data_IF_528115319237
#
_entry.id   IF_528115319237
#
_cell.length_a   1.000
_cell.length_b   1.000
_cell.length_c   1.000
_cell.angle_alpha   90.00
_cell.angle_beta   90.00
_cell.angle_gamma   90.00
#
_symmetry.space_group_name_H-M   'P 1'
#
loop_
_entity.id
_entity.type
_entity.pdbx_description
1 polymer ?
#
# COMPACT_ATOMS: atom_id res chain seq x y z
N UNK A 1 1.34 5.74 -114.78
CA UNK A 1 -0.21 5.18 -114.04
C UNK A 1 -0.34 4.10 -113.76
N UNK A 2 -0.29 4.18 -112.31
CA UNK A 2 -0.55 2.87 -111.46
C UNK A 2 -1.17 3.45 -109.98
N UNK A 3 -2.29 2.68 -109.72
CA UNK A 3 -3.09 3.72 -108.96
C UNK A 3 -2.50 2.98 -107.26
N UNK A 4 -2.31 3.50 -106.16
CA UNK A 4 -1.90 2.44 -105.08
C UNK A 4 -2.91 2.60 -103.90
N UNK A 5 -3.14 1.72 -103.20
CA UNK A 5 -4.94 1.71 -102.16
C UNK A 5 -3.77 1.58 -101.41
N UNK A 6 -4.31 2.28 -100.71
CA UNK A 6 -3.80 2.64 -98.84
C UNK A 6 -4.93 2.01 -98.11
N UNK A 7 -4.45 0.62 -97.29
CA UNK A 7 -5.09 -0.01 -96.78
C UNK A 7 -5.51 0.85 -95.15
N UNK A 8 -6.27 1.39 -94.65
CA UNK A 8 -6.36 1.56 -93.06
C UNK A 8 -6.43 0.48 -92.22
N UNK A 9 -5.42 -0.20 -91.26
CA UNK A 9 -5.57 -0.82 -90.80
C UNK A 9 -6.09 -0.32 -89.46
N UNK A 10 -7.17 -0.25 -88.74
CA UNK A 10 -7.84 -0.03 -87.85
C UNK A 10 -7.45 -0.87 -86.26
N UNK A 11 -6.48 -0.33 -85.45
CA UNK A 11 -6.20 -1.33 -84.25
C UNK A 11 -6.70 -0.34 -83.28
N UNK A 12 -8.25 -1.82 -82.70
CA UNK A 12 -8.78 -1.09 -81.37
C UNK A 12 -8.20 -1.44 -80.40
N UNK A 13 -7.54 -0.14 -79.40
CA UNK A 13 -6.93 -0.71 -77.99
C UNK A 13 -8.27 -0.66 -77.63
N UNK A 14 -7.90 -1.94 -76.37
CA UNK A 14 -8.76 -2.62 -75.45
C UNK A 14 -8.11 -2.20 -74.40
N UNK A 15 -8.63 -1.14 -73.49
CA UNK A 15 -7.88 -0.52 -72.29
C UNK A 15 -8.34 -0.86 -71.10
N UNK A 16 -7.61 -2.17 -71.10
CA UNK A 16 -7.91 -3.00 -69.56
C UNK A 16 -8.22 -2.09 -68.43
N UNK A 17 -9.16 -2.01 -67.52
CA UNK A 17 -9.38 -1.20 -66.51
C UNK A 17 -8.91 -2.16 -65.68
N UNK A 18 -7.64 -2.18 -64.58
CA UNK A 18 -7.51 -2.96 -63.81
C UNK A 18 -8.28 -1.95 -62.27
N UNK A 19 -9.36 -2.38 -62.22
CA UNK A 19 -9.30 -2.22 -60.66
C UNK A 19 -8.58 -2.43 -59.64
N UNK A 20 -7.81 -1.73 -58.88
CA UNK A 20 -6.51 -2.01 -57.83
C UNK A 20 -7.61 -2.19 -57.12
N UNK A 21 -8.11 -2.85 -56.10
CA UNK A 21 -8.61 -3.24 -54.67
C UNK A 21 -7.72 -2.38 -53.55
N UNK A 22 -7.45 -1.05 -53.67
CA UNK A 22 -6.77 -0.70 -52.18
C UNK A 22 -7.57 -1.33 -51.18
N UNK A 23 -6.76 -2.82 -50.56
CA UNK A 23 -6.83 -3.26 -49.10
C UNK A 23 -6.81 -2.00 -48.36
N UNK A 24 -7.88 -1.24 -48.22
CA UNK A 24 -7.69 -0.20 -46.67
C UNK A 24 -7.50 -1.09 -45.88
N UNK A 25 -6.20 -1.04 -45.25
CA UNK A 25 -5.58 -1.64 -44.02
C UNK A 25 -6.28 -0.54 -43.22
N UNK A 26 -7.31 -0.59 -42.65
CA UNK A 26 -7.96 -0.17 -41.30
C UNK A 26 -7.64 -0.98 -39.98
N UNK A 27 -6.47 -0.38 -39.88
CA UNK A 27 -6.23 -0.04 -38.65
C UNK A 27 -6.74 -0.28 -37.74
N UNK A 28 -7.40 -1.90 -37.48
CA UNK A 28 -8.20 -2.04 -36.41
C UNK A 28 -7.58 -0.88 -35.05
N UNK A 29 -8.90 -0.36 -34.12
CA UNK A 29 -8.58 0.72 -33.36
C UNK A 29 -8.09 0.09 -32.43
N UNK A 30 -6.54 0.23 -31.79
CA UNK A 30 -6.02 -0.31 -30.63
C UNK A 30 -6.80 -0.25 -29.68
N UNK A 31 -7.24 -1.09 -28.83
CA UNK A 31 -8.33 -1.49 -27.73
C UNK A 31 -7.87 -0.23 -26.97
N UNK A 32 -8.72 0.40 -26.25
CA UNK A 32 -8.45 1.43 -25.00
C UNK A 32 -7.77 0.69 -23.57
N UNK A 33 -6.97 1.29 -23.47
CA UNK A 33 -5.92 0.31 -22.17
C UNK A 33 -6.68 1.11 -20.94
N UNK A 34 -6.08 0.00 -20.04
CA UNK A 34 -6.53 0.39 -18.35
C UNK A 34 -5.27 1.64 -18.11
N UNK A 35 -6.23 2.38 -17.05
CA UNK A 35 -5.63 3.63 -16.58
C UNK A 35 -5.65 3.17 -14.85
N UNK A 36 -4.40 3.91 -14.25
CA UNK A 36 -4.24 4.02 -12.48
C UNK A 36 -3.54 5.33 -12.35
N UNK A 37 -4.28 5.55 -11.39
CA UNK A 37 -3.91 6.86 -10.62
C UNK A 37 -3.97 6.83 -8.94
N UNK A 38 -3.52 7.62 -8.46
CA UNK A 38 -3.06 7.26 -6.97
C UNK A 38 -1.91 6.19 -7.04
N UNK A 39 -0.75 6.61 -7.66
CA UNK A 39 0.15 5.21 -7.54
C UNK A 39 0.88 5.31 -6.44
N UNK A 40 1.45 4.58 -5.72
CA UNK A 40 2.22 4.45 -4.45
C UNK A 40 3.05 3.42 -4.15
N UNK A 41 4.26 3.41 -4.43
CA UNK A 41 4.98 2.12 -4.75
C UNK A 41 6.12 2.49 -3.39
N UNK A 42 5.49 1.41 -2.31
CA UNK A 42 6.19 1.28 -1.22
C UNK A 42 5.66 3.28 -0.33
N UNK A 43 6.30 2.97 0.56
CA UNK A 43 5.45 3.97 1.81
C UNK A 43 5.37 5.23 1.38
N UNK A 44 4.29 6.11 1.09
CA UNK A 44 4.89 7.39 0.69
C UNK A 44 5.31 7.93 -0.95
N UNK A 45 5.23 6.52 -1.63
CA UNK A 45 5.88 6.69 -3.24
C UNK A 45 7.39 6.41 -3.05
N UNK A 46 7.94 5.88 -1.97
CA UNK A 46 9.73 6.04 -1.88
C UNK A 46 10.18 5.13 -2.42
N UNK A 47 9.65 4.17 -3.73
CA UNK A 47 9.98 3.30 -4.45
C UNK A 47 11.73 2.15 -3.89
N UNK A 48 11.71 2.31 -2.55
CA UNK A 48 12.96 1.62 -2.00
C UNK A 48 11.86 0.72 -1.35
N UNK A 49 12.05 -0.70 -0.76
CA UNK A 49 12.11 -1.49 -0.43
C UNK A 49 13.12 -2.51 0.99
N UNK A 50 12.64 -3.28 2.01
CA UNK A 50 13.82 -4.09 2.35
C UNK A 50 13.57 -5.51 2.48
N UNK A 51 14.72 -5.86 1.93
CA UNK A 51 14.74 -7.52 1.87
C UNK A 51 14.08 -8.35 3.43
N UNK A 52 12.94 -9.12 3.03
CA UNK A 52 12.65 -9.60 4.28
C UNK A 52 11.57 -8.67 5.13
N UNK A 53 11.24 -7.80 4.57
CA UNK A 53 10.33 -6.83 5.08
C UNK A 53 8.80 -6.65 4.23
N UNK A 54 8.01 -6.05 5.03
CA UNK A 54 6.50 -6.10 4.35
C UNK A 54 6.76 -4.03 3.42
N UNK A 55 6.37 -4.63 2.07
CA UNK A 55 6.32 -3.74 1.05
C UNK A 55 4.77 -3.15 0.60
N UNK A 56 4.51 -2.26 0.82
CA UNK A 56 2.69 -1.77 0.29
C UNK A 56 2.86 -1.02 -1.03
N UNK A 57 1.89 -1.44 -1.60
CA UNK A 57 1.52 -0.62 -2.74
C UNK A 57 -0.11 -0.43 -2.70
N UNK A 58 0.25 0.89 -3.38
CA UNK A 58 -1.65 1.43 -3.32
C UNK A 58 -1.92 2.05 -4.85
N UNK A 59 -2.90 1.60 -5.80
CA UNK A 59 -3.01 2.52 -6.93
C UNK A 59 -4.57 2.07 -6.57
N UNK A 60 -5.42 3.34 -7.80
CA UNK A 60 -6.53 3.26 -8.30
C UNK A 60 -6.78 2.74 -9.45
N UNK A 61 -7.19 1.68 -9.98
CA UNK A 61 -7.29 0.90 -11.13
C UNK A 61 -9.00 1.42 -11.95
N UNK A 62 -8.60 1.44 -13.49
CA UNK A 62 -9.75 1.59 -14.02
C UNK A 62 -9.86 0.93 -15.42
N UNK A 63 -10.18 -0.33 -15.39
CA UNK A 63 -10.34 -1.08 -16.30
C UNK A 63 -11.20 -0.70 -17.92
N UNK A 64 -11.05 -0.81 -19.07
CA UNK A 64 -11.84 -0.17 -20.13
C UNK A 64 -13.02 -0.93 -19.87
N UNK A 65 -13.03 -2.41 -20.05
CA UNK A 65 -13.98 -3.68 -20.01
C UNK A 65 -14.34 -4.05 -18.28
N UNK A 66 -12.84 -5.11 -18.16
CA UNK A 66 -13.02 -5.37 -16.64
C UNK A 66 -11.48 -5.88 -16.76
N UNK A 67 -11.04 -5.84 -15.07
CA UNK A 67 -9.77 -6.10 -15.33
C UNK A 67 -9.77 -7.74 -15.32
N UNK A 68 -8.83 -8.34 -16.11
CA UNK A 68 -8.50 -9.96 -16.36
C UNK A 68 -7.62 -10.27 -14.86
N UNK A 69 -6.45 -9.38 -14.72
CA UNK A 69 -5.41 -9.43 -13.66
C UNK A 69 -4.91 -8.32 -13.24
N UNK A 70 -4.11 -8.19 -12.16
CA UNK A 70 -3.16 -7.43 -11.84
C UNK A 70 -2.18 -8.07 -11.31
N UNK A 71 -0.98 -7.69 -11.56
CA UNK A 71 0.36 -8.19 -11.71
C UNK A 71 1.91 -6.84 -11.14
N UNK A 72 2.12 -7.34 -10.13
CA UNK A 72 3.52 -6.66 -9.88
C UNK A 72 4.11 -7.65 -10.19
N UNK A 73 5.89 -7.32 -11.04
CA UNK A 73 7.21 -8.01 -11.14
C UNK A 73 8.24 -7.11 -10.73
N UNK A 74 9.38 -7.27 -10.52
CA UNK A 74 10.33 -6.80 -9.91
C UNK A 74 11.69 -7.61 -10.37
N UNK A 75 12.26 -7.01 -11.45
CA UNK A 75 13.35 -7.64 -12.28
C UNK A 75 14.73 -6.72 -12.02
N UNK A 76 15.97 -7.75 -12.36
CA UNK A 76 17.11 -6.86 -12.43
C UNK A 76 17.08 -6.35 -13.56
N UNK A 77 18.20 -5.04 -13.21
CA UNK A 77 18.33 -4.03 -14.40
C UNK A 77 19.77 -5.04 -15.06
N UNK A 78 19.59 -5.15 -16.76
CA UNK A 78 20.68 -5.24 -17.00
C UNK A 78 21.87 -4.62 -17.03
N UNK A 79 21.94 -3.39 -16.28
CA UNK A 79 22.81 -2.33 -16.17
C UNK A 79 23.75 -2.66 -15.25
N UNK A 80 23.12 -3.30 -13.79
CA UNK A 80 23.72 -3.46 -12.56
C UNK A 80 24.36 -4.56 -12.67
N UNK A 81 24.80 -5.17 -11.45
CA UNK A 81 25.62 -6.39 -11.09
C UNK A 81 24.85 -6.98 -9.61
N UNK A 82 24.76 -7.86 -9.23
CA UNK A 82 24.05 -8.51 -8.39
C UNK A 82 24.38 -10.14 -7.63
N UNK A 83 24.63 -9.82 -6.73
CA UNK A 83 25.16 -11.40 -6.00
C UNK A 83 24.60 -12.90 -6.53
N UNK A 84 23.25 -12.55 -7.06
CA UNK A 84 22.98 -13.73 -7.78
C UNK A 84 21.76 -13.69 -9.00
N UNK A 85 21.02 -14.54 -9.32
CA UNK A 85 20.14 -14.24 -10.49
C UNK A 85 18.69 -14.10 -9.59
N UNK A 86 17.52 -13.09 -9.89
CA UNK A 86 17.10 -13.35 -9.19
C UNK A 86 15.76 -12.19 -10.04
N UNK A 87 14.76 -12.79 -9.64
CA UNK A 87 13.09 -12.41 -10.02
C UNK A 87 12.02 -12.23 -8.94
N UNK A 88 11.36 -11.74 -8.98
CA UNK A 88 9.88 -12.02 -8.24
C UNK A 88 8.60 -11.42 -9.03
N UNK A 89 7.43 -11.87 -8.77
CA UNK A 89 6.31 -11.69 -9.50
C UNK A 89 5.20 -12.46 -8.58
N UNK A 90 3.92 -11.24 -9.24
CA UNK A 90 2.94 -11.33 -8.02
C UNK A 90 2.10 -11.13 -9.03
N UNK A 91 0.47 -12.12 -8.42
CA UNK A 91 -1.05 -11.87 -9.35
C UNK A 91 -1.69 -11.49 -8.28
N UNK A 92 -2.63 -10.95 -8.39
CA UNK A 92 -3.88 -10.75 -7.51
C UNK A 92 -5.32 -11.36 -8.18
N UNK A 93 -6.05 -12.75 -8.17
CA UNK A 93 -7.12 -13.06 -8.91
C UNK A 93 -8.03 -12.09 -8.27
N UNK A 94 -7.98 -11.81 -6.97
CA UNK A 94 -9.48 -11.63 -6.84
C UNK A 94 -10.06 -10.13 -7.12
N UNK A 95 -9.50 -8.90 -8.38
CA UNK A 95 -9.57 -8.16 -9.28
C UNK A 95 -10.38 -8.49 -9.98
N UNK A 96 -10.43 -9.65 -10.29
CA UNK A 96 -10.60 -10.55 -11.62
C UNK A 96 -11.95 -10.16 -12.15
N UNK A 97 -12.90 -9.30 -12.67
CA UNK A 97 -14.38 -9.70 -13.88
C UNK A 97 -14.53 -7.93 -13.35
N UNK A 98 -14.14 -7.23 -12.26
CA UNK A 98 -14.33 -5.61 -11.86
C UNK A 98 -13.95 -4.83 -12.42
N UNK A 99 -14.72 -3.81 -12.96
CA UNK A 99 -14.38 -2.69 -13.84
C UNK A 99 -13.33 -1.39 -13.36
N UNK A 100 -13.30 -1.21 -11.75
CA UNK A 100 -12.65 -0.29 -11.12
C UNK A 100 -12.44 -1.02 -9.67
N UNK A 101 -11.23 -0.85 -9.58
CA UNK A 101 -10.66 -1.07 -7.98
C UNK A 101 -9.56 -0.33 -7.40
N UNK A 102 -9.54 0.04 -6.26
CA UNK A 102 -8.21 -0.03 -5.40
C UNK A 102 -7.42 -1.19 -4.79
N UNK A 103 -6.17 -1.05 -5.49
CA UNK A 103 -5.79 -2.03 -5.81
C UNK A 103 -4.34 -1.76 -4.31
N UNK A 104 -5.00 -1.85 -2.97
CA UNK A 104 -4.28 -1.71 -1.79
C UNK A 104 -3.30 -2.77 -1.40
N UNK A 105 -2.52 -3.16 -1.36
CA UNK A 105 -1.69 -4.98 -1.41
C UNK A 105 -0.26 -4.17 -0.50
N UNK A 106 -0.21 -5.55 0.51
CA UNK A 106 1.18 -5.81 1.62
C UNK A 106 1.29 -6.58 0.64
N UNK A 107 2.82 -7.10 0.66
CA UNK A 107 3.38 -8.19 0.33
C UNK A 107 5.16 -8.13 0.71
N UNK A 108 5.34 -9.28 1.13
CA UNK A 108 6.89 -9.49 1.72
C UNK A 108 7.97 -9.81 0.70
N UNK A 109 9.01 -8.70 0.57
CA UNK A 109 9.78 -8.98 -0.15
C UNK A 109 10.75 -10.01 -0.02
N UNK A 110 11.12 -11.43 -0.81
CA UNK A 110 12.01 -12.43 -0.09
C UNK A 110 13.11 -11.93 0.59
N UNK A 111 13.69 -12.32 1.35
CA UNK A 111 15.07 -12.13 2.40
C UNK A 111 16.17 -12.20 2.03
N UNK A 112 15.98 -13.87 0.53
CA UNK A 112 16.92 -13.51 -0.34
C UNK A 112 17.07 -13.29 -1.46
N UNK A 113 16.34 -11.71 -1.39
CA UNK A 113 16.75 -10.68 -2.63
C UNK A 113 17.42 -9.88 -2.86
N UNK A 114 18.94 -10.26 -3.76
CA UNK A 114 20.02 -9.66 -3.56
C UNK A 114 19.87 -7.85 -3.88
N UNK A 115 20.41 -7.04 -2.95
CA UNK A 115 20.41 -6.00 -2.56
C UNK A 115 21.17 -4.79 -4.35
N UNK A 116 20.04 -3.65 -4.36
CA UNK A 116 20.43 -3.34 -5.80
C UNK A 116 19.31 -2.60 -6.55
N UNK A 117 19.56 -2.11 -7.62
CA UNK A 117 18.56 -1.45 -8.27
C UNK A 117 17.84 -2.08 -9.48
N UNK A 118 16.44 -1.88 -9.51
CA UNK A 118 15.61 -3.03 -10.33
C UNK A 118 14.29 -2.59 -10.99
N UNK A 119 13.91 -2.61 -11.62
CA UNK A 119 12.67 -2.47 -12.54
C UNK A 119 11.31 -2.95 -12.08
N UNK A 120 10.61 -2.38 -11.63
CA UNK A 120 9.26 -2.43 -10.67
C UNK A 120 8.34 -1.95 -11.94
N UNK A 121 7.66 -3.29 -11.77
CA UNK A 121 6.20 -2.95 -12.77
C UNK A 121 5.45 -3.30 -12.27
N UNK A 122 4.14 -2.55 -12.44
CA UNK A 122 2.62 -2.79 -11.89
C UNK A 122 2.27 -2.56 -13.30
N UNK A 123 1.38 -3.62 -13.08
CA UNK A 123 0.73 -4.68 -14.14
C UNK A 123 -0.57 -4.64 -14.25
N UNK A 124 -2.04 -4.15 -15.36
CA UNK A 124 -3.12 -4.39 -15.02
C UNK A 124 -3.71 -4.83 -16.56
N UNK A 125 -4.17 -5.75 -16.02
CA UNK A 125 -4.45 -6.72 -17.88
C UNK A 125 -5.98 -6.60 -17.90
N UNK A 126 -6.31 -6.20 -18.64
CA UNK A 126 -8.23 -5.97 -19.05
C UNK A 126 -8.62 -6.89 -20.07
N UNK A 127 -10.10 -7.50 -20.00
CA UNK A 127 -10.58 -8.69 -20.26
C UNK A 127 -10.53 -8.37 -21.75
N UNK A 128 -10.47 -6.85 -22.65
CA UNK A 128 -10.30 -6.73 -24.32
C UNK A 128 -9.23 -7.18 -24.29
N UNK A 129 -8.23 -7.77 -23.81
CA UNK A 129 -6.88 -8.24 -24.18
C UNK A 129 -5.80 -6.89 -24.15
N UNK A 130 -5.72 -5.67 -24.00
CA UNK A 130 -5.01 -4.93 -23.54
C UNK A 130 -4.29 -4.39 -22.01
N UNK A 131 -3.44 -4.07 -22.21
CA UNK A 131 -2.28 -3.66 -20.61
C UNK A 131 -2.29 -2.49 -20.09
N UNK A 132 -1.94 -1.57 -18.91
CA UNK A 132 -1.37 -0.94 -18.43
C UNK A 132 -0.34 -1.78 -17.94
N UNK A 133 0.88 -0.46 -18.24
CA UNK A 133 2.46 -1.38 -17.62
C UNK A 133 2.98 -0.22 -17.39
N UNK A 134 3.13 0.23 -15.97
CA UNK A 134 3.83 0.83 -15.25
C UNK A 134 5.03 0.70 -15.13
N UNK A 135 6.23 1.16 -15.30
CA UNK A 135 7.59 0.71 -14.88
C UNK A 135 8.67 1.94 -14.02
N UNK A 136 8.68 1.48 -13.01
CA UNK A 136 9.73 2.80 -11.87
C UNK A 136 11.04 1.43 -11.81
N UNK A 137 11.78 2.94 -11.30
CA UNK A 137 13.02 2.54 -10.87
C UNK A 137 13.05 2.05 -9.32
N UNK A 138 13.44 0.99 -9.03
CA UNK A 138 13.03 0.71 -7.45
C UNK A 138 13.94 0.16 -7.59
N UNK A 139 14.60 0.33 -5.70
CA UNK A 139 15.89 -0.05 -5.01
C UNK A 139 15.27 -1.08 -3.97
N UNK A 140 16.02 -1.97 -4.00
CA UNK A 140 16.04 -2.99 -2.73
C UNK A 140 17.36 -3.21 -1.76
N UNK A 141 16.87 -3.23 -0.66
CA UNK A 141 18.35 -2.97 0.40
C UNK A 141 18.12 -3.46 1.56
N UNK A 142 19.30 -4.22 2.11
CA UNK A 142 19.54 -5.41 3.38
C UNK A 142 18.96 -4.03 4.44
N UNK A 143 18.51 -4.55 5.63
CA UNK A 143 18.17 -4.35 6.49
C UNK A 143 19.81 -3.71 7.27
N UNK A 144 20.41 -4.42 7.20
CA UNK A 144 21.54 -4.10 7.53
C UNK A 144 22.22 -2.89 7.50
N UNK A 145 22.13 -2.21 6.34
CA UNK A 145 22.42 -1.75 5.70
C UNK A 145 21.58 0.12 5.41
N UNK A 146 21.23 -0.02 6.03
CA UNK A 146 19.93 1.13 7.04
C UNK A 146 20.62 1.37 8.04
N UNK A 147 19.91 3.14 7.95
CA UNK A 147 20.59 3.77 9.33
C UNK A 147 19.71 3.25 10.57
N UNK A 148 18.42 2.75 10.45
CA UNK A 148 16.94 2.29 11.18
C UNK A 148 16.11 1.16 10.66
N UNK A 149 15.95 0.40 10.94
CA UNK A 149 14.54 -0.05 10.66
C UNK A 149 13.37 -0.68 11.62
N UNK A 150 13.12 0.40 12.06
CA UNK A 150 11.97 0.05 13.02
C UNK A 150 10.86 -0.91 12.96
N UNK A 151 10.83 -1.96 13.96
CA UNK A 151 10.01 -2.89 14.11
C UNK A 151 8.98 -2.86 15.57
N UNK A 152 8.15 -2.83 15.23
CA UNK A 152 6.92 -2.91 15.96
C UNK A 152 7.31 -4.60 16.70
N UNK A 153 7.61 -4.11 17.65
CA UNK A 153 7.75 -5.84 18.88
C UNK A 153 6.96 -5.92 19.83
N UNK A 154 6.90 -6.24 20.90
CA UNK A 154 5.96 -5.93 22.02
C UNK A 154 4.68 -5.44 22.12
N UNK A 155 3.92 -5.91 21.11
CA UNK A 155 2.20 -5.49 21.23
C UNK A 155 1.22 -6.22 22.14
N UNK A 156 0.30 -5.63 22.37
CA UNK A 156 -0.37 -5.85 24.12
C UNK A 156 -1.75 -5.45 23.36
N UNK A 157 -2.79 -6.28 23.99
CA UNK A 157 -3.98 -5.00 23.98
C UNK A 157 -4.60 -6.34 25.17
N UNK A 158 -5.61 -5.35 25.87
CA UNK A 158 -6.21 -5.80 27.31
C UNK A 158 -7.53 -5.54 27.38
N UNK A 159 -8.71 -5.79 27.95
CA UNK A 159 -9.78 -5.24 28.15
C UNK A 159 -10.22 -5.59 29.80
N UNK A 160 -10.89 -4.09 30.26
CA UNK A 160 -10.36 -4.01 31.84
C UNK A 160 -9.63 -5.25 32.58
N UNK A 161 -8.14 -4.66 32.51
CA UNK A 161 -6.89 -5.67 32.79
C UNK A 161 -6.55 -7.17 32.67
N UNK A 162 -7.59 -7.35 31.68
CA UNK A 162 -7.46 -9.01 31.17
C UNK A 162 -6.50 -9.25 30.01
N UNK A 163 -5.67 -9.72 29.67
CA UNK A 163 -5.04 -9.64 28.32
C UNK A 163 -5.74 -10.66 27.37
N UNK A 164 -6.07 -9.87 26.44
CA UNK A 164 -6.33 -10.50 25.22
C UNK A 164 -5.72 -10.61 23.91
N UNK A 165 -4.38 -9.78 23.60
CA UNK A 165 -4.07 -10.32 22.70
C UNK A 165 -2.02 -9.93 23.18
N UNK A 166 -1.18 -11.02 22.86
CA UNK A 166 0.12 -10.51 23.30
C UNK A 166 1.16 -11.05 22.21
N UNK A 167 1.99 -10.36 21.46
CA UNK A 167 3.02 -11.09 20.55
C UNK A 167 2.60 -12.19 19.55
N UNK A 168 1.79 -11.73 18.59
CA UNK A 168 1.18 -12.85 17.87
C UNK A 168 0.39 -14.12 18.56
N UNK A 169 -0.18 -14.00 19.45
CA UNK A 169 -0.67 -14.85 20.78
C UNK A 169 -2.12 -14.37 20.83
N UNK A 170 -3.16 -15.22 20.82
CA UNK A 170 -4.37 -14.60 21.07
C UNK A 170 -5.00 -15.19 21.61
N UNK A 171 -5.24 -14.66 22.92
CA UNK A 171 -5.88 -15.51 24.37
C UNK A 171 -7.72 -15.42 24.03
N UNK A 172 -8.04 -14.61 23.07
CA UNK A 172 -9.35 -14.44 22.74
C UNK A 172 -9.29 -14.10 21.21
N UNK A 173 -10.49 -14.91 20.63
CA UNK A 173 -10.29 -14.97 19.25
C UNK A 173 -11.05 -13.32 18.84
N UNK A 174 -12.37 -12.80 19.18
CA UNK A 174 -12.89 -11.89 19.25
C UNK A 174 -12.45 -11.24 20.37
N UNK A 175 -12.26 -9.81 19.03
CA UNK A 175 -11.63 -8.52 20.17
C UNK A 175 -13.22 -7.72 20.14
N UNK A 176 -14.14 -7.46 20.95
CA UNK A 176 -15.52 -7.09 21.10
C UNK A 176 -15.23 -6.07 22.58
N UNK A 177 -15.58 -4.95 22.60
CA UNK A 177 -15.06 -4.00 23.47
C UNK A 177 -16.84 -3.21 23.95
N UNK A 178 -17.62 -3.17 24.71
CA UNK A 178 -18.29 -2.68 25.22
C UNK A 178 -18.33 -0.80 25.92
N UNK A 179 -19.56 -0.08 25.71
CA UNK A 179 -19.31 1.18 26.28
C UNK A 179 -18.98 1.06 27.70
N UNK A 180 -18.36 1.73 28.37
CA UNK A 180 -17.42 1.55 29.68
C UNK A 180 -16.10 0.84 29.59
N UNK A 181 -16.08 -0.20 28.96
CA UNK A 181 -14.64 -1.43 28.97
C UNK A 181 -13.51 0.04 29.23
N UNK A 182 -12.51 -0.79 29.42
CA UNK A 182 -11.16 0.26 29.78
C UNK A 182 -10.31 -0.70 28.54
N UNK A 183 -10.12 -0.30 27.14
CA UNK A 183 -8.28 -1.08 26.20
C UNK A 183 -7.56 -0.38 26.41
N UNK A 184 -6.35 -1.59 26.82
CA UNK A 184 -4.86 -0.64 26.81
C UNK A 184 -4.67 -1.45 25.48
N UNK A 185 -4.25 -0.84 25.17
CA UNK A 185 -3.11 -0.74 23.80
C UNK A 185 -2.10 -0.62 23.80
N UNK A 186 -0.70 -1.27 24.06
CA UNK A 186 0.31 -0.98 24.25
C UNK A 186 1.06 -1.74 22.72
N UNK A 187 2.63 -0.87 22.14
CA UNK A 187 3.61 -1.36 21.59
C UNK A 187 4.98 -0.63 21.91
N UNK A 188 5.71 -1.55 21.46
CA UNK A 188 7.09 -1.52 21.54
C UNK A 188 8.14 -1.30 20.01
N UNK A 189 8.69 -0.63 19.60
CA UNK A 189 9.42 0.17 18.59
C UNK A 189 10.52 -0.29 19.19
N UNK A 190 11.24 -1.22 18.04
CA UNK A 190 12.82 -1.79 18.51
C UNK A 190 13.83 -0.96 17.24
N UNK A 191 14.79 -0.97 17.13
CA UNK A 191 16.13 -0.60 16.29
C UNK A 191 15.78 0.69 15.60
N UNK A 192 16.06 1.51 16.70
CA UNK A 192 15.35 2.59 16.27
C UNK A 192 16.57 4.05 16.73
N UNK A 193 17.26 4.89 16.64
CA UNK A 193 18.16 5.88 17.29
C UNK A 193 17.62 7.41 16.37
N UNK A 194 17.87 8.79 17.23
CA UNK A 194 17.82 9.74 17.00
C UNK A 194 16.01 10.07 17.41
N UNK A 195 15.32 10.75 16.50
CA UNK A 195 14.26 11.52 16.86
C UNK A 195 12.71 10.34 16.14
N UNK A 196 11.58 10.45 16.83
CA UNK A 196 10.04 10.15 16.56
C UNK A 196 9.09 9.53 16.92
N UNK A 197 8.60 9.39 16.33
CA UNK A 197 7.19 9.62 17.65
C UNK A 197 6.30 8.23 17.30
N UNK A 198 5.51 7.54 17.74
CA UNK A 198 4.92 6.54 18.42
C UNK A 198 3.10 6.51 18.36
N UNK A 199 2.58 6.53 17.81
CA UNK A 199 0.85 6.55 18.15
C UNK A 199 -0.05 5.51 18.37
N UNK A 200 -0.82 5.23 18.83
CA UNK A 200 -1.89 3.82 19.51
C UNK A 200 -3.41 4.71 18.82
N UNK A 201 -3.58 4.12 18.08
CA UNK A 201 -5.30 4.77 17.51
C UNK A 201 -6.19 4.33 17.24
N UNK A 202 -7.37 4.44 17.64
CA UNK A 202 -8.72 3.71 17.05
C UNK A 202 -9.47 4.41 15.95
N UNK A 203 -9.41 3.39 14.95
CA UNK A 203 -10.29 3.90 13.83
C UNK A 203 -11.32 3.19 12.92
N UNK A 204 -12.42 4.37 12.93
CA UNK A 204 -13.90 3.71 12.90
C UNK A 204 -13.07 3.15 10.70
N UNK A 205 -13.78 1.80 11.01
CA UNK A 205 -13.82 1.50 9.55
C UNK A 205 -14.65 1.94 8.54
N UNK A 206 -16.03 2.48 8.96
CA UNK A 206 -17.03 3.23 7.82
C UNK A 206 -16.48 4.77 7.82
N UNK A 207 -14.93 4.87 8.43
CA UNK A 207 -14.67 5.82 7.75
C UNK A 207 -13.95 6.20 6.42
N UNK A 208 -13.24 4.28 5.97
CA UNK A 208 -13.18 4.26 5.06
C UNK A 208 -11.82 5.42 4.47
N UNK A 209 -10.59 5.04 6.08
CA UNK A 209 -9.07 5.73 6.00
C UNK A 209 -8.53 4.88 6.99
N UNK A 210 -7.25 4.47 6.13
CA UNK A 210 -6.62 3.35 6.70
C UNK A 210 -4.77 4.00 6.66
N UNK A 211 -4.54 4.98 7.49
CA UNK A 211 -3.31 5.16 7.36
C UNK A 211 -2.16 4.27 7.80
N UNK A 212 -1.06 4.45 6.63
CA UNK A 212 0.18 3.48 7.30
C UNK A 212 1.21 4.30 7.70
N UNK A 213 1.20 5.21 7.55
CA UNK A 213 2.37 6.46 8.23
C UNK A 213 1.48 7.53 9.25
N UNK A 214 2.18 8.08 10.58
CA UNK A 214 1.79 9.27 11.15
C UNK A 214 2.11 10.69 10.22
N UNK A 215 2.53 10.76 8.77
CA UNK A 215 2.64 11.49 8.07
C UNK A 215 0.84 11.91 7.54
N UNK A 216 0.45 10.86 6.82
CA UNK A 216 -0.99 10.48 7.20
C UNK A 216 -2.20 10.80 7.76
N UNK A 217 -1.78 10.85 9.07
CA UNK A 217 -2.48 10.97 10.14
C UNK A 217 -3.24 11.96 10.53
N UNK A 218 -4.56 11.82 9.84
CA UNK A 218 -5.63 12.90 10.54
C UNK A 218 -6.64 12.87 11.64
N UNK A 219 -6.17 13.61 12.82
CA UNK A 219 -6.67 13.49 14.07
C UNK A 219 -7.69 13.95 14.08
N UNK A 220 -8.60 14.14 13.44
CA UNK A 220 -10.28 14.60 13.34
C UNK A 220 -11.14 13.22 12.81
N UNK A 221 -10.30 12.40 12.36
CA UNK A 221 -10.86 11.26 11.68
C UNK A 221 -10.34 9.85 12.64
N UNK A 222 -9.32 9.92 13.79
CA UNK A 222 -8.72 8.93 14.81
C UNK A 222 -9.32 9.29 16.03
N UNK A 223 -9.11 8.43 17.04
CA UNK A 223 -9.12 8.80 18.70
C UNK A 223 -7.83 7.83 18.82
N UNK A 224 -7.16 9.12 19.66
CA UNK A 224 -5.61 8.80 19.59
C UNK A 224 -5.63 7.76 20.93
N UNK A 225 -5.15 6.61 21.43
CA UNK A 225 -5.21 6.04 22.69
C UNK A 225 -3.45 6.89 23.43
N UNK A 226 -2.80 6.86 22.53
CA UNK A 226 -1.55 7.26 23.18
C UNK A 226 -0.56 8.14 22.31
N UNK A 227 0.16 8.41 22.34
CA UNK A 227 1.29 9.50 21.75
C UNK A 227 2.72 9.25 22.19
N UNK A 228 3.38 8.82 21.98
CA UNK A 228 5.19 9.17 22.56
C UNK A 228 5.93 9.85 21.59
N UNK A 229 6.69 10.91 21.92
CA UNK A 229 7.46 10.88 20.93
C UNK A 229 8.91 11.04 21.78
N UNK A 230 9.75 11.01 20.91
CA UNK A 230 11.61 11.04 21.77
C UNK A 230 12.40 11.36 20.92
N UNK A 231 13.56 11.76 21.00
CA UNK A 231 14.84 12.54 20.42
C UNK A 231 15.84 12.24 20.91
N UNK A 232 16.97 12.58 20.09
CA UNK A 232 18.31 11.98 19.93
C UNK A 232 18.54 10.54 20.90
N UNK A 233 17.65 9.49 20.45
CA UNK A 233 18.20 8.48 21.21
C UNK A 233 19.26 7.68 20.39
N UNK A 234 19.94 7.19 21.35
CA UNK A 234 21.43 6.68 20.77
C UNK A 234 21.01 5.30 19.54
N UNK A 235 22.16 4.46 18.48
CA UNK A 235 21.90 3.61 18.54
C UNK A 235 21.10 2.18 18.57
N UNK A 236 20.14 1.51 18.38
CA UNK A 236 19.52 0.30 19.01
C UNK A 236 18.86 0.31 20.63
N UNK A 237 18.38 1.27 20.50
CA UNK A 237 17.23 2.10 21.22
C UNK A 237 15.76 1.74 20.41
N UNK A 238 15.06 1.72 21.71
CA UNK A 238 13.27 1.43 21.82
C UNK A 238 12.62 2.45 22.30
N UNK A 239 11.54 2.73 21.72
CA UNK A 239 10.53 3.77 22.37
C UNK A 239 8.90 2.57 22.94
N UNK A 240 8.51 2.81 23.92
CA UNK A 240 7.23 1.80 23.89
C UNK A 240 5.94 3.26 24.33
N UNK A 241 4.74 2.56 24.30
CA UNK A 241 3.42 3.06 25.24
C UNK A 241 3.58 3.15 26.63
N UNK A 242 3.93 1.70 26.82
CA UNK A 242 3.85 1.10 28.09
C UNK A 242 4.80 1.49 28.38
N UNK A 243 5.58 2.42 29.73
CA UNK A 243 6.97 2.97 29.92
C UNK A 243 6.33 2.69 31.72
N UNK A 244 7.89 2.95 32.51
CA UNK A 244 8.03 2.69 33.88
C UNK A 244 7.96 4.52 33.89
N UNK A 245 7.11 4.84 34.39
CA UNK A 245 7.28 6.02 35.32
C UNK A 245 7.41 6.25 36.72
N UNK A 246 9.04 6.71 37.27
CA UNK A 246 8.39 6.86 38.85
C UNK A 246 8.93 4.95 39.44
N UNK A 247 9.19 4.41 38.62
CA UNK A 247 9.02 3.13 39.04
C UNK A 247 8.28 1.75 38.86
N UNK A 248 6.82 2.54 38.55
CA UNK A 248 5.42 2.43 38.03
C UNK A 248 5.27 1.92 37.05
N UNK A 249 5.07 0.93 36.32
CA UNK A 249 4.68 0.90 34.88
C UNK A 249 2.99 1.18 34.38
N UNK A 250 3.23 2.12 33.36
CA UNK A 250 2.25 2.87 32.96
C UNK A 250 1.90 3.09 31.61
N UNK A 251 0.71 3.68 30.84
CA UNK A 251 0.69 4.00 29.63
C UNK A 251 -0.86 4.15 30.03
N UNK A 252 -1.38 5.26 29.10
CA UNK A 252 -2.51 5.89 28.71
C UNK A 252 -3.72 4.50 28.39
N UNK A 253 -4.94 4.82 28.61
CA UNK A 253 -5.32 3.59 28.37
C UNK A 253 -6.63 4.31 28.28
N UNK A 254 -7.83 3.84 27.19
CA UNK A 254 -9.23 4.74 27.05
C UNK A 254 -10.35 3.86 27.19
N UNK A 255 -11.22 4.54 27.59
CA UNK A 255 -12.67 4.01 28.00
C UNK A 255 -13.20 4.33 26.88
N UNK A 256 -13.73 3.08 26.70
CA UNK A 256 -15.39 3.13 25.25
C UNK A 256 -16.18 3.98 25.90
N UNK A 257 -16.32 5.17 24.88
CA UNK A 257 -16.93 6.16 25.22
C UNK A 257 -16.37 7.37 25.97
N UNK A 258 -15.07 7.26 26.17
CA UNK A 258 -14.49 8.59 26.59
C UNK A 258 -14.85 9.97 26.18
N UNK A 259 -14.88 11.25 26.32
CA UNK A 259 -15.32 12.22 25.33
C UNK A 259 -14.08 12.75 25.49
N UNK A 260 -13.09 12.54 25.50
CA UNK A 260 -11.59 12.75 25.11
C UNK A 260 -10.96 12.28 24.77
N UNK A 261 -9.83 12.21 23.73
CA UNK A 261 -8.56 11.13 23.28
C UNK A 261 -7.51 11.78 24.42
N UNK A 262 -6.04 10.72 23.95
CA UNK A 262 -4.96 11.18 24.94
C UNK A 262 -4.05 11.87 23.84
N UNK A 263 -4.27 12.48 22.84
CA UNK A 263 -3.42 13.15 22.09
C UNK A 263 -2.93 14.14 23.13
N UNK A 264 -1.24 14.56 22.56
CA UNK A 264 -0.57 15.64 23.24
C UNK A 264 0.01 16.64 22.39
N UNK A 265 0.07 17.67 22.59
CA UNK A 265 0.11 18.24 23.66
C UNK A 265 -1.27 18.10 24.50
N UNK A 266 -2.11 18.25 23.91
CA UNK A 266 -3.56 18.59 24.02
C UNK A 266 -5.00 17.82 23.33
N UNK A 267 -5.45 16.96 24.75
CA UNK A 267 -6.54 16.15 24.14
C UNK A 267 -7.66 16.61 23.17
N UNK A 268 -8.08 15.63 22.45
CA UNK A 268 -8.90 16.06 21.27
C UNK A 268 -10.65 15.71 21.41
N UNK A 269 -11.50 16.05 21.20
CA UNK A 269 -12.42 15.97 21.49
C UNK A 269 -13.16 14.67 20.67
N UNK A 270 -13.36 13.56 21.41
CA UNK A 270 -14.33 12.49 20.53
C UNK A 270 -15.82 12.53 20.09
N UNK A 271 -15.72 13.31 18.78
CA UNK A 271 -16.96 13.86 18.83
C UNK A 271 -17.01 13.77 16.45
N UNK A 272 -17.91 14.09 16.01
CA UNK A 272 -18.09 14.11 14.72
C UNK A 272 -17.54 13.25 13.83
N UNK A 273 -16.74 12.80 12.94
CA UNK A 273 -16.31 11.25 12.10
C UNK A 273 -16.16 10.68 13.51
N UNK A 274 -15.36 10.92 14.45
CA UNK A 274 -14.63 9.80 15.27
C UNK A 274 -15.63 9.93 16.87
N UNK A 275 -16.87 10.29 16.42
CA UNK A 275 -17.48 9.52 17.57
C UNK A 275 -17.54 8.45 18.02
N UNK A 276 -18.20 7.75 19.24
CA UNK A 276 -18.08 6.74 19.47
C UNK A 276 -19.48 6.21 18.70
N UNK A 277 -19.39 5.09 17.91
CA UNK A 277 -20.77 4.19 17.25
C UNK A 277 -20.26 2.57 17.78
N UNK A 278 -21.20 1.82 17.74
CA UNK A 278 -21.29 0.68 17.39
C UNK A 278 -20.85 0.22 16.16
N UNK A 279 -19.97 -0.65 16.02
CA UNK A 279 -19.24 -1.30 14.39
C UNK A 279 -17.89 -1.55 14.67
N UNK A 280 -17.03 -1.82 13.61
CA UNK A 280 -15.91 -2.46 13.47
C UNK A 280 -14.62 -0.86 13.67
N UNK A 281 -13.92 -1.28 13.86
CA UNK A 281 -12.47 -0.35 14.27
C UNK A 281 -11.31 -0.93 13.84
N UNK A 282 -10.88 -0.70 13.37
CA UNK A 282 -8.96 -0.78 13.64
C UNK A 282 -8.41 0.15 14.52
N UNK A 283 -7.24 -1.04 15.54
CA UNK A 283 -6.53 -0.59 16.52
C UNK A 283 -5.23 -0.53 15.63
N UNK A 284 -4.66 0.49 15.45
CA UNK A 284 -3.53 1.01 14.65
C UNK A 284 -2.65 1.44 15.48
N UNK A 285 -1.33 0.96 15.46
CA UNK A 285 0.39 1.34 16.19
C UNK A 285 0.60 1.54 14.77
N UNK A 286 1.34 3.19 15.03
CA UNK A 286 1.88 3.72 14.21
C UNK A 286 2.90 4.50 14.14
N UNK A 287 4.32 4.30 13.67
CA UNK A 287 5.53 4.57 14.35
C UNK A 287 5.94 5.76 12.80
N UNK A 288 7.19 6.69 13.32
CA UNK A 288 8.04 7.36 12.39
C UNK A 288 9.05 7.91 13.29
N UNK A 289 10.19 7.38 12.32
CA UNK A 289 11.55 8.15 12.74
C UNK A 289 11.44 9.75 11.54
N UNK A 290 11.73 10.18 12.17
CA UNK A 290 11.45 11.43 11.75
C UNK A 290 12.97 12.36 11.25
N UNK A 291 14.24 11.82 12.15
CA UNK A 291 15.53 11.46 11.55
C UNK A 291 15.87 10.79 10.19
N UNK A 292 15.42 9.79 10.15
CA UNK A 292 15.40 8.83 9.12
C UNK A 292 14.51 8.76 7.67
N UNK A 293 13.39 9.31 8.00
CA UNK A 293 11.90 8.90 7.44
C UNK A 293 12.07 7.44 7.34
N UNK A 294 11.57 6.72 7.93
CA UNK A 294 11.05 5.31 7.79
C UNK A 294 9.93 4.96 9.18
N UNK A 295 8.74 4.85 8.41
CA UNK A 295 7.55 4.09 9.01
C UNK A 295 7.66 2.82 9.41
N UNK A 296 6.99 2.59 10.52
CA UNK A 296 6.18 1.36 10.31
C UNK A 296 4.94 1.12 10.96
N UNK A 297 4.03 -0.08 10.66
CA UNK A 297 2.50 0.08 11.54
C UNK A 297 2.16 -0.79 11.36
N UNK A 298 1.29 -1.15 12.39
CA UNK A 298 0.84 -2.86 12.90
C UNK A 298 -0.74 -2.14 13.11
N UNK A 299 -1.73 -3.00 12.69
CA UNK A 299 -3.46 -2.64 12.47
C UNK A 299 -4.02 -3.90 13.53
N UNK A 300 -4.96 -3.72 13.96
CA UNK A 300 -5.80 -5.08 14.29
C UNK A 300 -7.16 -5.03 14.88
N UNK A 301 -8.26 -5.65 13.91
CA UNK A 301 -9.21 -5.35 13.76
C UNK A 301 -9.97 -5.57 14.99
N UNK A 302 -10.97 -4.68 15.53
CA UNK A 302 -11.55 -4.67 16.73
C UNK A 302 -13.16 -4.33 16.49
N UNK A 303 -13.91 -4.78 17.39
CA UNK A 303 -15.23 -5.35 17.40
C UNK A 303 -15.54 -3.93 18.75
N UNK A 304 -16.65 -2.94 18.58
CA UNK A 304 -17.51 -1.85 19.80
C UNK A 304 -18.92 -1.90 19.42
N UNK A 305 -19.37 -2.20 20.40
CA UNK A 305 -20.52 -2.70 21.13
C UNK A 305 -20.70 -1.46 21.62
N UNK A 306 -21.27 -0.26 21.39
CA UNK A 306 -21.70 0.91 21.52
C UNK A 306 -23.29 1.02 22.17
N UNK A 307 -23.56 0.30 22.78
CA UNK A 307 -25.46 0.54 23.21
C UNK A 307 -25.13 0.40 24.54
#
# INVERSE_FOLDING_TARGET
MKKIYSVFLSIALVSGLSVACKKDNQSVPEAAKPTADNIEIGTGNNKNALRGRDFHLNADVLARDKISDVQVKILQKNTESYSAPWKFELSWAEFKGVKNATVHKHFTIPAEAPEGKYDFFFIVLDENGSKLEIREDFVITDPANVPVDPQIGRDMISRNGQLIYYMETWVEKELIFKKGDELKAHAQVNEIKGDGVLYSVLIKRSANYHPESVDNLDLNKVIVISKVEHHNLPAASKVATLRQINGVWGGEDITIGATEDFNEPKPNPVSGEKSWASGQYDLVFLYKNTTYNRSTFKSFPITVDYK
#
